data_IF_545679777096
#
_entry.id   IF_545679777096
#
_cell.length_a   1.000
_cell.length_b   1.000
_cell.length_c   1.000
_cell.angle_alpha   90.00
_cell.angle_beta   90.00
_cell.angle_gamma   90.00
#
_symmetry.space_group_name_H-M   'P 1'
#
loop_
_entity.id
_entity.type
_entity.pdbx_description
1 polymer ?
#
# COMPACT_ATOMS: atom_id res chain seq x y z
N UNK A 1 -0.44 -7.52 3.88
CA UNK A 1 0.06 -7.24 5.18
C UNK A 1 1.57 -6.37 4.78
N UNK A 2 1.25 -5.46 5.82
CA UNK A 2 2.69 -4.47 5.61
C UNK A 2 3.70 -5.08 6.07
N UNK A 3 3.84 -5.87 7.07
CA UNK A 3 5.63 -6.71 7.46
C UNK A 3 6.25 -7.97 6.07
N UNK A 4 5.29 -7.74 5.14
CA UNK A 4 5.32 -8.83 4.73
C UNK A 4 6.91 -8.32 3.14
N UNK A 5 7.99 -9.24 2.97
CA UNK A 5 8.80 -8.49 2.54
C UNK A 5 8.10 -8.54 1.05
N UNK A 6 7.80 -9.77 0.09
CA UNK A 6 7.49 -9.77 -1.05
C UNK A 6 6.41 -8.33 -1.59
N UNK A 7 5.55 -8.36 -0.33
CA UNK A 7 4.50 -7.28 -0.84
C UNK A 7 5.12 -5.79 -0.54
N UNK A 8 6.30 -5.55 0.28
CA UNK A 8 6.74 -4.25 0.15
C UNK A 8 7.75 -4.31 -1.21
N UNK A 9 8.37 -5.22 -1.99
CA UNK A 9 8.75 -4.72 -3.40
C UNK A 9 8.01 -4.09 -4.33
N UNK A 10 7.04 -5.10 -3.65
CA UNK A 10 5.43 -4.18 -5.28
C UNK A 10 4.93 -3.48 -5.15
N UNK A 11 5.04 -2.84 -3.87
CA UNK A 11 5.04 -1.13 -3.16
C UNK A 11 5.87 -0.21 -4.09
N UNK A 12 7.32 -0.71 -3.68
CA UNK A 12 8.25 0.25 -4.09
C UNK A 12 7.96 0.51 -5.29
N UNK A 13 7.85 -0.66 -6.00
CA UNK A 13 7.92 -0.39 -7.68
C UNK A 13 7.10 0.29 -8.17
N UNK A 14 5.28 0.43 -7.54
CA UNK A 14 4.16 1.10 -7.93
C UNK A 14 5.06 2.50 -7.18
N UNK A 15 5.89 2.53 -6.21
CA UNK A 15 6.15 4.08 -5.94
C UNK A 15 7.12 4.56 -7.23
N UNK A 16 8.04 3.85 -7.67
CA UNK A 16 8.94 4.09 -8.53
C UNK A 16 8.49 4.57 -9.91
N UNK A 17 7.53 3.53 -10.50
CA UNK A 17 6.70 4.16 -11.33
C UNK A 17 5.57 5.13 -11.65
N UNK A 18 5.15 5.57 -10.55
CA UNK A 18 4.47 6.59 -9.79
C UNK A 18 2.89 6.00 -10.19
N UNK A 19 2.43 5.10 -9.84
CA UNK A 19 1.32 4.25 -10.47
C UNK A 19 0.14 4.79 -9.29
N UNK A 20 -0.98 4.63 -9.61
CA UNK A 20 -2.31 4.96 -8.77
C UNK A 20 -2.37 3.65 -8.62
N UNK A 21 -2.53 2.70 -7.38
CA UNK A 21 -3.12 1.58 -7.16
C UNK A 21 -4.48 1.43 -6.19
N UNK A 22 -5.19 0.42 -6.33
CA UNK A 22 -5.93 0.01 -5.79
C UNK A 22 -5.44 -0.82 -4.56
N UNK A 23 -5.13 -0.46 -3.31
CA UNK A 23 -4.90 -2.23 -2.20
C UNK A 23 -5.82 -2.75 -1.35
N UNK A 24 -5.72 -3.80 -1.80
CA UNK A 24 -6.70 -4.89 -0.72
C UNK A 24 -5.74 -4.90 0.69
N UNK A 25 -5.57 -4.60 1.63
CA UNK A 25 -4.77 -4.88 2.56
C UNK A 25 -5.51 -6.34 3.12
N UNK A 26 -4.09 -7.14 2.99
CA UNK A 26 -4.73 -9.13 3.84
C UNK A 26 -3.81 -9.01 5.06
N UNK A 27 -4.01 -8.54 6.12
CA UNK A 27 -2.98 -8.79 7.48
C UNK A 27 -3.41 -10.53 7.98
N UNK A 28 -2.55 -10.61 8.85
CA UNK A 28 -2.94 -12.01 9.34
C UNK A 28 -4.46 -11.82 9.89
N UNK A 29 -5.15 -12.92 10.07
CA UNK A 29 -6.32 -13.35 10.59
C UNK A 29 -7.70 -12.59 9.68
N UNK A 30 -7.63 -11.70 8.91
CA UNK A 30 -8.28 -11.00 8.02
C UNK A 30 -9.34 -11.64 7.12
N UNK A 31 -10.61 -11.47 7.68
CA UNK A 31 -11.78 -12.00 7.27
C UNK A 31 -11.97 -11.96 5.94
N UNK A 32 -11.69 -10.73 5.85
CA UNK A 32 -12.92 -10.07 4.02
C UNK A 32 -11.32 -10.50 2.84
N UNK A 33 -10.54 -10.00 2.65
CA UNK A 33 -9.40 -9.91 1.16
C UNK A 33 -8.83 -11.18 1.11
N UNK A 34 -8.38 -12.12 1.94
CA UNK A 34 -7.49 -13.26 2.18
C UNK A 34 -8.48 -14.29 1.31
N UNK A 35 -9.30 -14.62 1.31
CA UNK A 35 -10.55 -15.40 0.85
C UNK A 35 -10.36 -15.24 -0.68
N UNK A 36 -10.53 -13.98 -0.36
CA UNK A 36 -10.83 -13.98 -2.08
C UNK A 36 -9.45 -13.91 -3.15
N UNK A 37 -8.81 -13.77 -2.37
CA UNK A 37 -7.27 -14.43 -3.33
C UNK A 37 -7.42 -15.45 -3.36
N UNK A 38 -7.88 -16.87 -2.86
CA UNK A 38 -7.57 -17.78 -3.01
C UNK A 38 -8.56 -18.16 -4.15
N UNK A 39 -10.29 -17.51 -3.91
CA UNK A 39 -11.03 -17.86 -5.36
C UNK A 39 -10.62 -17.44 -6.62
N UNK A 40 -9.73 -16.18 -6.39
CA UNK A 40 -9.43 -15.86 -8.05
C UNK A 40 -8.22 -16.75 -8.55
N UNK A 41 -7.34 -16.71 -7.40
CA UNK A 41 -5.89 -17.64 -8.19
C UNK A 41 -5.14 -18.74 -7.53
N UNK A 42 -6.74 -19.75 -6.35
CA UNK A 42 -6.22 -20.54 -6.35
C UNK A 42 -5.33 -21.11 -5.11
N UNK A 43 -5.10 -20.05 -4.09
CA UNK A 43 -3.63 -20.37 -3.21
C UNK A 43 -3.70 -18.76 -2.50
N UNK A 44 -4.05 -18.56 -1.19
CA UNK A 44 -3.65 -18.08 -0.53
C UNK A 44 -2.24 -17.06 -0.54
N UNK A 45 -1.67 -17.21 -1.08
CA UNK A 45 -0.31 -16.28 -1.75
C UNK A 45 -0.14 -14.53 -1.51
N UNK A 46 0.86 -13.97 -1.42
CA UNK A 46 0.67 -12.54 -1.55
C UNK A 46 2.20 -12.11 -1.55
N UNK A 47 2.29 -11.09 -2.78
CA UNK A 47 1.20 -10.00 -3.47
C UNK A 47 0.44 -11.18 -4.59
N UNK A 48 -0.33 -10.89 -4.66
CA UNK A 48 -1.69 -11.41 -5.93
C UNK A 48 -2.01 -9.86 -6.53
N UNK A 49 -2.00 -9.75 -7.66
CA UNK A 49 -1.74 -8.43 -8.42
C UNK A 49 -2.96 -8.66 -9.76
N UNK A 50 -4.13 -7.88 -9.96
CA UNK A 50 -4.90 -7.87 -10.80
C UNK A 50 -4.73 -6.36 -11.30
N UNK A 51 -4.64 -6.40 -13.01
CA UNK A 51 -4.61 -5.49 -14.04
C UNK A 51 -5.72 -5.37 -14.81
N UNK A 52 -6.55 -4.43 -14.46
CA UNK A 52 -8.05 -4.44 -14.93
C UNK A 52 -8.00 -3.57 -16.64
N UNK A 53 -6.90 -3.38 -16.95
CA UNK A 53 -6.39 -2.27 -17.85
C UNK A 53 -6.09 -3.60 -19.22
N UNK A 54 -5.39 -5.41 -18.67
CA UNK A 54 -5.05 -5.92 -19.98
C UNK A 54 -5.68 -6.91 -19.37
N UNK A 55 -6.40 -7.45 -18.50
CA UNK A 55 -7.00 -8.54 -17.70
C UNK A 55 -6.15 -9.66 -17.11
N UNK A 56 -4.93 -9.11 -16.64
CA UNK A 56 -3.84 -9.75 -16.43
C UNK A 56 -4.05 -9.75 -14.24
N UNK A 57 -4.12 -11.31 -14.22
CA UNK A 57 -4.00 -11.50 -12.91
C UNK A 57 -2.41 -12.49 -12.59
N UNK A 58 -1.71 -11.98 -11.25
CA UNK A 58 -0.27 -13.05 -11.54
C UNK A 58 -0.10 -13.15 -9.94
N UNK A 59 0.36 -14.01 -9.23
CA UNK A 59 1.01 -14.11 -8.44
C UNK A 59 2.84 -13.72 -8.36
N UNK A 60 3.84 -14.03 -7.69
CA UNK A 60 5.49 -13.96 -7.65
C UNK A 60 5.61 -12.13 -7.74
N UNK A 61 6.25 -11.94 -6.79
CA UNK A 61 6.55 -10.35 -6.51
C UNK A 61 7.50 -10.06 -7.70
N UNK A 62 8.36 -10.51 -8.28
CA UNK A 62 9.38 -10.46 -8.85
C UNK A 62 8.84 -10.72 -10.80
N UNK A 63 7.87 -11.52 -10.79
CA UNK A 63 7.25 -11.82 -12.10
C UNK A 63 6.14 -10.27 -11.96
N UNK A 64 5.31 -10.14 -10.62
CA UNK A 64 4.95 -8.87 -11.15
C UNK A 64 5.86 -7.79 -11.02
N UNK A 65 6.89 -7.44 -10.37
CA UNK A 65 7.48 -6.20 -10.92
C UNK A 65 7.93 -6.05 -12.35
N UNK A 66 8.32 -7.28 -12.91
CA UNK A 66 8.98 -7.84 -14.23
C UNK A 66 7.56 -7.16 -14.78
N UNK A 67 6.70 -7.13 -14.40
CA UNK A 67 4.58 -6.78 -15.59
C UNK A 67 5.04 -5.61 -15.50
N UNK A 68 5.10 -4.98 -14.12
CA UNK A 68 4.80 -3.69 -14.26
C UNK A 68 5.73 -2.56 -14.89
N UNK A 69 6.87 -3.14 -14.61
CA UNK A 69 8.53 -2.51 -15.58
C UNK A 69 7.84 -2.58 -16.66
N UNK A 70 7.68 -3.36 -17.54
CA UNK A 70 7.67 -3.71 -18.97
C UNK A 70 6.12 -2.86 -19.28
N UNK A 71 5.37 -3.10 -18.76
CA UNK A 71 3.87 -2.56 -19.12
C UNK A 71 3.75 -0.79 -18.88
N UNK A 72 4.36 -0.04 -17.57
CA UNK A 72 4.07 1.04 -17.17
C UNK A 72 5.11 1.40 -17.11
N UNK A 73 6.42 1.17 -17.16
CA UNK A 73 7.56 1.73 -17.23
C UNK A 73 8.48 1.57 -18.80
N UNK A 74 10.05 1.80 -18.15
CA UNK A 74 10.70 1.68 -19.42
C UNK A 74 11.66 0.91 -19.93
N UNK A 75 10.95 -0.73 -19.03
CA UNK A 75 11.65 -2.39 -19.34
C UNK A 75 12.76 -2.69 -18.13
N UNK A 76 13.07 -1.37 -17.52
CA UNK A 76 14.72 -1.65 -16.43
C UNK A 76 14.18 -1.55 -15.06
N UNK A 77 14.34 -3.16 -14.38
CA UNK A 77 13.87 -3.01 -13.33
C UNK A 77 15.65 -2.43 -11.72
N UNK A 78 14.87 -1.60 -11.68
CA UNK A 78 16.19 -0.48 -10.62
C UNK A 78 16.87 -1.66 -9.48
N UNK A 79 18.27 -1.60 -9.82
CA UNK A 79 19.23 -1.97 -9.30
C UNK A 79 18.97 -3.15 -7.92
N UNK A 80 18.16 -1.69 -7.06
CA UNK A 80 18.10 -1.84 -5.83
C UNK A 80 16.79 -3.22 -5.52
N UNK A 81 15.67 -3.21 -6.20
CA UNK A 81 15.13 -4.06 -6.57
C UNK A 81 15.10 -5.39 -7.46
N UNK A 82 16.40 -5.73 -7.81
CA UNK A 82 16.90 -6.77 -8.11
C UNK A 82 18.05 -7.21 -7.78
N UNK A 83 18.26 -6.91 -6.45
CA UNK A 83 19.52 -7.59 -5.59
C UNK A 83 18.46 -8.49 -4.41
N UNK A 84 17.32 -8.72 -5.00
CA UNK A 84 16.27 -10.07 -4.46
C UNK A 84 16.50 -10.08 -2.99
N UNK A 85 17.39 -11.48 -2.59
CA UNK A 85 17.12 -11.51 -0.96
C UNK A 85 18.23 -10.50 -0.08
N UNK A 86 18.81 -9.77 -1.06
CA UNK A 86 20.06 -9.19 0.25
C UNK A 86 19.28 -7.73 0.88
N UNK A 87 18.94 -7.67 -0.23
CA UNK A 87 17.44 -5.99 0.13
C UNK A 87 16.48 -6.69 1.25
N UNK A 88 16.51 -7.85 0.94
CA UNK A 88 15.33 -8.85 2.55
C UNK A 88 15.25 -8.42 2.85
N UNK A 89 17.14 -8.75 3.50
CA UNK A 89 17.63 -9.30 4.82
C UNK A 89 18.22 -7.75 5.44
N UNK A 90 18.42 -6.90 4.69
CA UNK A 90 18.55 -5.70 5.61
C UNK A 90 17.32 -4.81 5.82
N UNK A 91 15.91 -4.93 5.35
CA UNK A 91 15.08 -4.38 5.44
C UNK A 91 14.44 -5.37 6.41
N UNK A 92 14.62 -6.45 6.85
CA UNK A 92 14.27 -7.37 7.85
C UNK A 92 14.92 -6.49 9.37
N UNK A 93 16.19 -6.53 9.67
CA UNK A 93 16.88 -6.08 10.72
C UNK A 93 16.40 -4.36 10.92
N UNK A 94 15.64 -3.80 10.24
CA UNK A 94 15.45 -2.46 10.26
C UNK A 94 13.65 -2.61 11.58
N UNK A 95 13.44 -3.58 11.12
CA UNK A 95 12.07 -4.14 12.07
C UNK A 95 12.10 -4.46 13.06
N UNK A 96 13.01 -5.19 13.78
CA UNK A 96 13.26 -5.77 15.03
C UNK A 96 12.53 -4.53 16.27
N UNK A 97 12.81 -3.59 16.13
CA UNK A 97 12.60 -2.85 17.20
C UNK A 97 10.77 -2.34 17.19
N UNK A 98 9.96 -3.14 16.41
CA UNK A 98 8.28 -2.20 15.90
C UNK A 98 7.61 -3.95 16.11
N UNK A 99 7.22 -4.27 17.40
CA UNK A 99 6.51 -5.24 17.67
C UNK A 99 5.03 -5.48 16.50
N UNK A 100 5.24 -6.38 15.69
CA UNK A 100 4.13 -6.81 15.14
C UNK A 100 3.13 -5.60 14.23
N UNK A 101 3.47 -4.49 14.26
CA UNK A 101 2.47 -3.59 13.63
C UNK A 101 2.21 -3.49 12.47
N UNK A 102 1.19 -3.53 11.54
CA UNK A 102 0.82 -3.78 10.61
C UNK A 102 0.53 -4.97 9.77
N UNK A 103 0.80 -5.92 11.05
CA UNK A 103 0.70 -7.55 10.30
C UNK A 103 -0.41 -8.63 10.80
N UNK A 104 -1.42 -8.05 11.49
CA UNK A 104 -2.62 -9.07 12.28
C UNK A 104 -3.85 -8.12 12.11
N UNK A 105 -4.50 -8.53 11.90
CA UNK A 105 -6.26 -8.32 11.81
C UNK A 105 -6.92 -7.54 12.86
N UNK A 106 -7.50 -6.29 12.87
CA UNK A 106 -8.36 -5.86 14.34
C UNK A 106 -9.63 -6.01 13.83
N UNK A 107 -10.55 -6.13 14.63
CA UNK A 107 -12.08 -5.94 13.98
C UNK A 107 -12.16 -4.79 13.67
N UNK A 108 -13.33 -4.49 12.05
CA UNK A 108 -13.52 -2.92 11.55
C UNK A 108 -15.00 -3.60 10.94
N UNK A 109 -14.81 -2.25 10.41
CA UNK A 109 -16.43 -2.06 9.33
C UNK A 109 -15.42 -1.96 8.40
N UNK A 110 -15.96 -2.70 7.01
CA UNK A 110 -15.31 -2.04 5.82
C UNK A 110 -15.88 -1.04 5.40
N UNK A 111 -15.36 -0.08 4.67
CA UNK A 111 -16.17 1.65 4.21
C UNK A 111 -16.70 0.98 2.64
N UNK A 112 -17.93 1.52 2.51
CA UNK A 112 -18.66 1.56 1.14
C UNK A 112 -17.50 1.80 -0.28
N UNK A 113 -16.77 2.26 -0.15
CA UNK A 113 -15.88 3.21 -1.15
C UNK A 113 -14.55 3.23 -0.63
N UNK A 114 -13.61 2.64 -1.47
CA UNK A 114 -12.14 2.50 -0.85
C UNK A 114 -11.51 4.18 -0.70
N UNK A 115 -11.11 4.54 0.60
CA UNK A 115 -10.32 5.60 0.94
C UNK A 115 -9.20 6.05 -0.45
N UNK A 116 -8.90 7.16 0.06
CA UNK A 116 -8.41 7.44 -0.77
C UNK A 116 -6.58 8.11 0.01
N UNK A 117 -4.91 7.64 -0.61
CA UNK A 117 -4.66 7.94 0.46
C UNK A 117 -2.93 8.46 -0.91
N UNK A 118 -2.81 9.76 -0.05
CA UNK A 118 -1.76 10.24 -0.96
C UNK A 118 -0.33 10.23 0.09
N UNK A 119 0.95 9.27 -0.64
CA UNK A 119 1.96 8.70 0.48
C UNK A 119 3.34 7.95 -0.53
N UNK A 120 4.00 7.86 -0.02
CA UNK A 120 5.26 6.93 -0.67
C UNK A 120 6.04 6.37 0.55
N UNK A 121 6.27 5.40 -0.16
CA UNK A 121 6.67 4.20 0.47
C UNK A 121 8.12 4.40 1.78
N UNK A 122 8.73 5.09 1.40
CA UNK A 122 10.00 5.41 2.01
C UNK A 122 9.63 6.85 2.94
N UNK A 123 8.63 7.17 3.15
CA UNK A 123 8.16 7.93 4.83
C UNK A 123 8.06 7.44 5.46
N UNK A 124 8.55 7.72 7.12
CA UNK A 124 8.34 6.83 8.22
C UNK A 124 6.72 7.03 8.60
N UNK A 125 6.11 8.89 7.97
CA UNK A 125 4.90 9.11 8.55
C UNK A 125 3.67 8.64 7.69
N UNK A 126 3.92 7.88 6.19
CA UNK A 126 2.78 6.80 5.82
C UNK A 126 2.76 5.73 6.15
N UNK A 127 4.15 4.91 6.68
CA UNK A 127 4.42 3.89 7.37
C UNK A 127 2.81 3.52 8.49
N UNK A 128 2.77 4.54 9.14
CA UNK A 128 2.30 4.69 10.55
C UNK A 128 0.73 4.52 9.93
N UNK A 129 0.24 5.43 9.14
CA UNK A 129 -1.22 5.13 8.49
C UNK A 129 -1.56 3.89 7.76
N UNK A 130 -0.82 3.44 6.38
CA UNK A 130 -0.17 2.14 6.02
C UNK A 130 -0.45 0.73 7.25
N UNK A 131 0.21 1.14 7.94
CA UNK A 131 0.06 0.21 9.76
C UNK A 131 -1.36 -0.23 9.91
N UNK A 132 -1.84 0.94 10.15
CA UNK A 132 -3.57 0.92 11.00
C UNK A 132 -4.28 0.75 9.33
N UNK A 133 -4.26 1.10 8.32
CA UNK A 133 -5.15 0.23 7.15
C UNK A 133 -5.19 -0.79 7.09
N UNK A 134 -3.77 -1.37 6.96
CA UNK A 134 -3.60 -2.72 7.29
C UNK A 134 -4.16 -3.69 8.34
N UNK A 135 -4.05 -3.07 9.28
CA UNK A 135 -5.04 -4.12 10.32
C UNK A 135 -6.27 -3.90 10.81
N UNK A 136 -6.84 -2.33 10.21
CA UNK A 136 -8.48 -2.67 9.66
C UNK A 136 -8.39 -3.09 8.58
N UNK A 137 -8.02 -3.76 7.88
CA UNK A 137 -8.23 -4.20 6.75
C UNK A 137 -8.88 -3.33 5.80
N UNK A 138 -8.81 -2.26 5.58
CA UNK A 138 -9.49 -1.11 4.65
C UNK A 138 -8.77 -0.61 3.39
N UNK A 139 -10.01 -1.15 2.13
CA UNK A 139 -9.28 -1.10 1.05
C UNK A 139 -8.94 0.45 0.86
N UNK A 140 -8.05 0.75 -0.37
CA UNK A 140 -7.61 2.14 -0.60
C UNK A 140 -6.77 2.15 -1.65
N UNK A 141 -7.15 3.36 -2.57
CA UNK A 141 -6.22 4.13 -3.71
C UNK A 141 -5.68 4.85 -2.86
N UNK A 142 -3.91 3.88 -3.33
CA UNK A 142 -2.84 4.55 -2.75
C UNK A 142 -1.92 5.38 -4.26
N UNK A 143 -1.90 7.04 -3.97
CA UNK A 143 -1.63 8.04 -4.57
C UNK A 143 -0.13 8.14 -4.50
N UNK A 144 0.76 7.56 -5.10
CA UNK A 144 2.14 7.86 -5.07
C UNK A 144 2.71 8.70 -5.37
N UNK A 145 3.53 9.92 -3.99
CA UNK A 145 3.83 11.24 -4.09
C UNK A 145 5.64 10.28 -4.13
N UNK A 146 6.27 9.49 -4.44
CA UNK A 146 7.30 9.89 -4.24
C UNK A 146 8.34 11.00 -4.95
N UNK A 147 9.30 11.17 -4.02
CA UNK A 147 10.51 12.29 -4.93
C UNK A 147 10.42 12.73 -6.44
N UNK A 148 9.96 13.51 -6.92
CA UNK A 148 9.81 13.86 -8.30
C UNK A 148 8.80 13.48 -8.99
N UNK A 149 7.97 12.94 -8.30
CA UNK A 149 6.17 12.71 -8.70
C UNK A 149 5.61 13.86 -9.32
N UNK A 150 4.80 14.13 -10.05
CA UNK A 150 4.07 15.16 -10.57
C UNK A 150 2.91 15.22 -9.66
N UNK A 151 2.69 14.17 -9.06
CA UNK A 151 1.38 14.26 -7.71
C UNK A 151 1.46 15.19 -6.78
N UNK A 152 2.76 15.54 -6.70
CA UNK A 152 3.40 16.48 -5.23
C UNK A 152 2.58 18.00 -6.02
N UNK A 153 2.63 17.99 -7.23
CA UNK A 153 1.88 19.59 -7.56
C UNK A 153 0.84 19.45 -7.30
N UNK A 154 0.07 18.10 -7.84
CA UNK A 154 -1.16 17.90 -7.44
C UNK A 154 -2.08 18.27 -6.34
N UNK A 155 -1.03 17.87 -5.60
CA UNK A 155 -1.46 17.81 -3.74
C UNK A 155 -1.90 19.09 -3.80
N UNK A 156 -0.28 19.91 -4.07
CA UNK A 156 -0.10 21.37 -3.50
C UNK A 156 -1.15 22.39 -4.00
N UNK A 157 -1.50 22.16 -5.28
CA UNK A 157 -2.38 22.91 -5.82
C UNK A 157 -3.94 22.75 -5.22
N UNK A 158 -3.85 21.43 -4.69
CA UNK A 158 -5.36 21.29 -4.06
C UNK A 158 -5.41 21.39 -2.94
N UNK A 159 -4.27 21.69 -1.91
CA UNK A 159 -4.48 22.13 -0.50
C UNK A 159 -3.81 22.93 0.23
N UNK A 160 -2.99 23.47 -0.72
CA UNK A 160 -2.01 24.70 -0.40
C UNK A 160 -0.29 24.73 0.04
N UNK A 161 -0.36 23.33 0.52
CA UNK A 161 0.92 22.97 0.58
C UNK A 161 1.10 21.31 0.31
N UNK A 162 1.84 20.72 0.25
CA UNK A 162 2.81 19.29 -0.02
C UNK A 162 2.98 18.92 1.19
N UNK A 163 2.07 17.91 1.63
CA UNK A 163 2.77 17.00 2.87
C UNK A 163 1.91 15.57 2.81
N UNK A 164 2.86 14.63 3.28
CA UNK A 164 2.59 13.36 2.76
C UNK A 164 2.62 12.52 4.64
N UNK A 165 2.16 11.51 4.56
CA UNK A 165 0.75 11.57 3.94
C UNK A 165 -0.14 12.29 4.18
N UNK A 166 -1.58 12.35 2.96
CA UNK A 166 -2.98 12.90 2.96
C UNK A 166 -3.90 12.45 2.83
N UNK A 167 -4.83 11.91 4.00
CA UNK A 167 -6.29 10.96 3.24
C UNK A 167 -7.18 11.72 3.21
N UNK A 168 -7.96 11.09 2.52
CA UNK A 168 -9.16 11.92 1.72
C UNK A 168 -10.37 10.34 1.98
N UNK A 169 -11.70 10.51 2.72
CA UNK A 169 -12.33 9.37 3.12
C UNK A 169 -13.41 10.23 2.12
N UNK A 170 -13.39 9.66 1.03
CA UNK A 170 -15.30 9.96 0.25
C UNK A 170 -16.19 9.02 0.80
N UNK A 171 -16.88 8.50 2.00
CA UNK A 171 -17.98 7.93 3.23
C UNK A 171 -18.13 9.20 4.09
N UNK A 172 -17.07 9.70 4.78
CA UNK A 172 -17.37 10.67 5.25
C UNK A 172 -17.32 12.58 4.88
N UNK A 173 -16.39 12.35 3.83
CA UNK A 173 -16.08 13.86 3.69
C UNK A 173 -14.65 14.57 4.09
N UNK A 174 -14.00 13.47 5.24
CA UNK A 174 -13.20 14.09 6.11
C UNK A 174 -11.93 13.75 5.03
N UNK A 175 -10.76 15.08 4.69
CA UNK A 175 -9.76 15.41 3.81
C UNK A 175 -8.74 15.55 5.41
N UNK A 176 -7.71 15.51 5.43
CA UNK A 176 -6.87 15.56 6.48
C UNK A 176 -5.12 15.20 6.71
N UNK A 177 -4.45 16.02 6.95
CA UNK A 177 -2.98 15.72 7.12
C UNK A 177 -2.81 15.47 8.48
N UNK A 178 -1.79 15.25 8.78
CA UNK A 178 -0.95 14.41 10.32
C UNK A 178 -0.93 13.11 10.11
N UNK A 179 -0.18 12.51 9.96
CA UNK A 179 -0.18 10.60 10.27
C UNK A 179 -0.43 10.06 11.63
N UNK A 180 -0.18 10.82 12.74
CA UNK A 180 -1.37 10.64 14.17
C UNK A 180 -2.89 10.96 13.78
N UNK A 181 -2.83 12.32 13.53
CA UNK A 181 -4.32 12.28 13.49
C UNK A 181 -5.02 11.08 12.49
N UNK A 182 -4.65 10.60 11.32
CA UNK A 182 -5.23 10.35 9.81
C UNK A 182 -5.28 8.54 11.32
N UNK A 183 -4.17 8.31 11.49
CA UNK A 183 -4.25 7.03 12.46
C UNK A 183 -5.51 6.79 13.50
N UNK A 184 -5.48 7.70 14.34
CA UNK A 184 -6.64 7.81 15.48
C UNK A 184 -7.87 7.95 14.62
N UNK A 185 -8.10 8.69 13.14
CA UNK A 185 -9.33 9.26 13.22
C UNK A 185 -9.54 7.82 12.24
N UNK A 186 -8.74 7.19 11.54
CA UNK A 186 -8.98 5.48 10.97
C UNK A 186 -9.49 4.78 12.02
N UNK A 187 -9.35 4.68 13.03
CA UNK A 187 -8.97 3.76 14.48
C UNK A 187 -10.99 4.42 15.14
N UNK A 188 -11.17 4.95 15.06
CA UNK A 188 -12.02 6.37 15.35
C UNK A 188 -13.63 6.03 14.77
N UNK A 189 -13.08 5.64 13.41
CA UNK A 189 -13.98 6.04 12.64
C UNK A 189 -14.64 4.12 12.15
N UNK A 190 -13.50 3.28 11.56
CA UNK A 190 -13.70 2.00 11.07
C UNK A 190 -13.57 0.82 11.94
N UNK A 191 -12.44 1.26 13.43
CA UNK A 191 -12.26 0.34 14.28
C UNK A 191 -13.73 -0.32 14.80
N UNK A 192 -14.00 -1.59 15.47
CA UNK A 192 -15.30 -2.64 16.49
C UNK A 192 -14.71 -2.60 17.66
#
# INVERSE_FOLDING_TARGET
MHSCPFCRKVREIVAVLDLDVLFYPCPKNGPNFRRKVAEMGGKQQFPYMVDPNTGVSMYESDDIIKYLVGKYGDGNVPIALSLGYLTTLTAGLAMIGRSGKGSSYSPSRLPPKPLVVWAYEGSPFCKIVREVLVELELPHIYRSCARGSPKRQILFDKTGRFQAPYLEDPNTGVEMFESAEIAEYLKATYAL
#
